data_IF_424853685276
#
_entry.id   IF_424853685276
#
_cell.length_a   1.000
_cell.length_b   1.000
_cell.length_c   1.000
_cell.angle_alpha   90.00
_cell.angle_beta   90.00
_cell.angle_gamma   90.00
#
_symmetry.space_group_name_H-M   'P 1'
#
loop_
_entity.id
_entity.type
_entity.pdbx_description
1 polymer ?
#
# COMPACT_ATOMS: atom_id res chain seq x y z
N UNK A 1 42.97 25.90 -39.11
CA UNK A 1 42.73 25.37 -38.47
C UNK A 1 42.39 26.23 -36.92
N UNK A 2 41.09 26.49 -36.66
CA UNK A 2 40.96 27.46 -36.03
C UNK A 2 40.32 26.86 -34.76
N UNK A 3 40.58 27.58 -33.59
CA UNK A 3 41.04 27.20 -32.17
C UNK A 3 39.37 26.30 -31.62
N UNK A 4 39.35 25.16 -31.59
CA UNK A 4 38.73 24.39 -31.05
C UNK A 4 39.24 24.65 -29.44
N UNK A 5 37.68 25.00 -28.79
CA UNK A 5 37.91 25.46 -27.54
C UNK A 5 36.49 25.94 -27.23
N UNK A 6 35.29 25.08 -27.30
CA UNK A 6 33.96 25.57 -26.91
C UNK A 6 33.49 26.07 -25.37
N UNK A 7 33.88 27.65 -25.23
CA UNK A 7 33.96 28.52 -23.38
C UNK A 7 32.28 27.57 -23.42
N UNK A 8 31.80 26.72 -22.80
CA UNK A 8 30.34 26.22 -22.80
C UNK A 8 30.26 24.87 -22.45
N UNK A 9 30.76 23.77 -23.06
CA UNK A 9 30.52 22.27 -22.88
C UNK A 9 30.53 21.75 -21.36
N UNK A 10 31.64 21.84 -20.83
CA UNK A 10 31.74 21.75 -19.00
C UNK A 10 30.37 22.06 -18.42
N UNK A 11 30.31 24.01 -18.74
CA UNK A 11 29.12 24.10 -17.89
C UNK A 11 27.62 23.66 -18.22
N UNK A 12 27.64 22.88 -19.78
CA UNK A 12 26.18 22.33 -20.31
C UNK A 12 25.91 20.93 -20.04
N UNK A 13 27.42 20.57 -19.18
CA UNK A 13 27.46 19.21 -18.87
C UNK A 13 27.21 18.75 -17.78
N UNK A 14 27.96 20.34 -16.45
CA UNK A 14 27.13 19.87 -15.27
C UNK A 14 25.68 20.83 -15.00
N UNK A 15 25.42 21.59 -15.73
CA UNK A 15 23.83 21.64 -15.69
C UNK A 15 22.91 20.61 -16.08
N UNK A 16 23.34 19.93 -17.10
CA UNK A 16 22.45 18.68 -17.30
C UNK A 16 22.21 17.51 -16.59
N UNK A 17 23.69 17.42 -15.45
CA UNK A 17 23.86 16.62 -14.85
C UNK A 17 22.53 16.98 -13.75
N UNK A 18 22.88 18.27 -12.86
CA UNK A 18 22.02 18.54 -12.07
C UNK A 18 20.78 18.37 -11.96
N UNK A 19 19.94 18.66 -13.38
CA UNK A 19 18.74 18.83 -13.83
C UNK A 19 18.33 17.21 -13.96
N UNK A 20 19.08 16.57 -13.95
CA UNK A 20 18.39 14.91 -14.25
C UNK A 20 18.82 14.95 -12.64
N UNK A 21 19.98 14.98 -11.99
CA UNK A 21 19.58 14.41 -10.36
C UNK A 21 18.37 15.36 -9.83
N UNK A 22 18.38 16.39 -10.22
CA UNK A 22 16.65 17.60 -9.39
C UNK A 22 15.78 16.51 -9.92
N UNK A 23 15.49 15.98 -11.46
CA UNK A 23 14.36 15.49 -11.77
C UNK A 23 14.21 13.71 -11.21
N UNK A 24 14.99 13.16 -11.11
CA UNK A 24 15.35 11.84 -10.36
C UNK A 24 15.04 12.46 -8.89
N UNK A 25 15.71 13.01 -8.11
CA UNK A 25 14.98 13.18 -6.81
C UNK A 25 13.58 13.58 -6.27
N UNK A 26 12.84 14.23 -7.92
CA UNK A 26 11.12 14.69 -7.52
C UNK A 26 10.85 13.67 -7.68
N UNK A 27 10.72 12.53 -9.15
CA UNK A 27 10.45 11.16 -8.77
C UNK A 27 10.14 10.63 -8.46
N UNK A 28 11.68 10.54 -7.43
CA UNK A 28 11.67 9.10 -6.18
C UNK A 28 11.12 10.12 -4.97
N UNK A 29 10.63 11.57 -4.80
CA UNK A 29 9.61 11.85 -3.74
C UNK A 29 8.42 11.43 -4.45
N UNK A 30 7.84 11.90 -5.54
CA UNK A 30 6.43 12.16 -5.81
C UNK A 30 6.11 10.09 -6.08
N UNK A 31 7.03 9.59 -6.34
CA UNK A 31 6.92 7.88 -6.22
C UNK A 31 6.69 7.76 -4.31
N UNK A 32 7.36 8.31 -3.91
CA UNK A 32 7.06 7.54 -2.30
C UNK A 32 6.10 8.28 -1.80
N UNK A 33 5.95 9.93 -2.09
CA UNK A 33 3.98 9.79 -1.81
C UNK A 33 3.24 9.59 -2.55
N UNK A 34 3.06 8.93 -3.35
CA UNK A 34 2.07 7.82 -4.28
C UNK A 34 2.48 6.73 -3.50
N UNK A 35 3.49 6.05 -3.34
CA UNK A 35 3.45 4.53 -2.58
C UNK A 35 3.04 4.96 -1.40
N UNK A 36 3.29 5.78 -0.49
CA UNK A 36 2.84 6.68 0.76
C UNK A 36 1.01 6.76 0.62
N UNK A 37 0.67 7.09 -0.32
CA UNK A 37 -0.70 7.25 -0.05
C UNK A 37 -1.87 6.57 -0.40
N UNK A 38 -1.06 5.77 -1.34
CA UNK A 38 -1.83 4.72 -1.65
C UNK A 38 -2.27 3.07 -0.50
N UNK A 39 -3.64 2.80 -0.68
CA UNK A 39 -3.55 1.38 0.49
C UNK A 39 -3.16 0.31 -0.17
N UNK A 40 -2.87 -0.65 0.34
CA UNK A 40 -2.03 -1.58 0.28
C UNK A 40 -2.69 -2.65 -0.37
N UNK A 41 -4.09 -2.38 -0.32
CA UNK A 41 -4.86 -3.72 -0.98
C UNK A 41 -6.14 -2.96 -1.95
N UNK A 42 -5.73 -1.60 -2.68
CA UNK A 42 -5.48 -1.34 -4.37
C UNK A 42 -6.36 -2.35 -5.25
N UNK A 43 -5.62 -3.45 -5.49
CA UNK A 43 -6.02 -4.39 -5.94
C UNK A 43 -6.68 -5.07 -5.83
N UNK A 44 -7.41 -5.59 -4.49
CA UNK A 44 -8.42 -5.97 -3.66
C UNK A 44 -8.75 -7.92 -4.31
N UNK A 45 -7.29 -8.54 -4.17
CA UNK A 45 -7.68 -9.97 -4.84
C UNK A 45 -8.83 -11.08 -4.50
N UNK A 46 -9.40 -11.49 -5.34
CA UNK A 46 -10.35 -12.43 -4.92
C UNK A 46 -10.29 -13.09 -3.77
N UNK A 47 -8.60 -13.80 -2.77
CA UNK A 47 -8.83 -14.38 -2.60
C UNK A 47 -7.30 -14.45 -2.31
N UNK A 48 -7.40 -14.96 -0.86
CA UNK A 48 -6.15 -14.55 0.46
C UNK A 48 -5.30 -15.90 0.94
N UNK A 49 -4.41 -15.65 1.54
CA UNK A 49 -4.04 -16.92 2.36
C UNK A 49 -3.43 -16.03 3.71
N UNK A 50 -3.97 -16.64 4.76
CA UNK A 50 -4.20 -16.26 6.00
C UNK A 50 -4.28 -17.36 6.85
N UNK A 51 -3.44 -17.04 8.26
CA UNK A 51 -3.69 -18.35 8.90
C UNK A 51 -3.62 -20.00 9.15
N UNK A 52 -2.75 -19.69 8.19
CA UNK A 52 -2.48 -21.01 7.01
C UNK A 52 -3.93 -21.45 5.93
N UNK A 53 -4.99 -20.86 5.73
CA UNK A 53 -6.05 -21.21 5.13
C UNK A 53 -6.10 -19.77 4.26
N UNK A 54 -7.15 -20.38 3.23
CA UNK A 54 -7.64 -19.58 2.23
C UNK A 54 -8.97 -18.61 3.07
N UNK A 55 -9.01 -16.63 2.45
CA UNK A 55 -10.18 -16.71 2.72
C UNK A 55 -10.23 -15.77 1.39
N UNK A 56 -12.16 -16.09 1.18
CA UNK A 56 -12.72 -15.63 -0.23
C UNK A 56 -12.87 -14.22 0.22
N UNK A 57 -12.92 -13.49 -0.43
CA UNK A 57 -13.71 -12.15 -0.68
C UNK A 57 -14.70 -12.09 -0.65
N UNK A 58 -16.01 -11.11 0.65
CA UNK A 58 -16.97 -10.96 0.20
C UNK A 58 -17.68 -10.60 -0.94
N UNK A 59 -19.10 -10.54 -1.36
CA UNK A 59 -19.59 -9.87 -2.65
C UNK A 59 -20.36 -8.73 -1.63
N UNK A 60 -20.00 -8.29 -0.33
CA UNK A 60 -20.48 -7.20 0.19
C UNK A 60 -19.75 -5.83 -0.39
N UNK A 61 -20.65 -5.42 -0.18
CA UNK A 61 -19.85 -3.66 -0.43
C UNK A 61 -19.08 -3.36 0.52
N UNK A 62 -17.86 -2.33 -0.11
CA UNK A 62 -16.59 -1.78 1.14
C UNK A 62 -17.53 -1.12 2.13
N UNK A 63 -16.92 -1.65 3.80
CA UNK A 63 -17.81 -1.37 4.88
C UNK A 63 -16.14 -0.42 5.20
N UNK A 64 -17.52 0.53 6.31
CA UNK A 64 -16.44 1.71 7.31
C UNK A 64 -15.97 0.40 8.30
N UNK A 65 -15.09 1.35 8.68
CA UNK A 65 -14.52 0.75 9.81
C UNK A 65 -15.62 0.71 10.85
N UNK A 66 -16.32 1.05 11.39
CA UNK A 66 -17.53 0.59 12.37
C UNK A 66 -18.14 -0.40 12.30
N UNK A 67 -18.18 -0.58 11.03
CA UNK A 67 -19.24 -1.60 10.62
C UNK A 67 -18.17 -3.28 10.70
N UNK A 68 -16.92 -3.04 10.29
CA UNK A 68 -16.10 -3.70 10.57
C UNK A 68 -15.67 -4.34 12.15
N UNK A 69 -15.64 -3.51 12.63
CA UNK A 69 -15.58 -3.78 14.13
C UNK A 69 -17.00 -4.28 14.84
N UNK A 70 -18.46 -3.78 14.42
CA UNK A 70 -19.47 -4.68 14.72
C UNK A 70 -19.55 -6.26 14.11
N UNK A 71 -19.29 -6.56 12.90
CA UNK A 71 -19.00 -7.65 12.36
C UNK A 71 -17.70 -8.60 13.49
N UNK A 72 -17.04 -7.80 13.73
CA UNK A 72 -16.09 -8.60 14.45
C UNK A 72 -16.24 -9.00 15.66
N UNK A 73 -17.43 -8.08 15.91
CA UNK A 73 -17.75 -8.06 17.57
C UNK A 73 -17.03 -7.26 18.80
N UNK A 74 -15.78 -6.75 18.02
CA UNK A 74 -15.07 -5.73 19.27
C UNK A 74 -13.69 -5.16 18.56
N UNK A 75 -13.11 -4.66 19.48
CA UNK A 75 -11.72 -4.46 18.76
C UNK A 75 -11.01 -5.13 17.39
N UNK A 76 -10.62 -4.63 16.85
CA UNK A 76 -9.48 -5.02 15.11
C UNK A 76 -8.42 -4.81 16.03
N UNK A 77 -7.52 -5.80 15.80
CA UNK A 77 -6.39 -5.69 15.86
C UNK A 77 -5.40 -5.59 14.26
N UNK A 78 -5.05 -4.47 14.18
CA UNK A 78 -4.32 -4.29 12.46
C UNK A 78 -2.86 -4.62 12.43
N UNK A 79 -2.79 -5.46 11.28
CA UNK A 79 -1.71 -5.95 11.07
C UNK A 79 -0.75 -5.17 9.93
N UNK A 80 0.00 -4.74 10.10
CA UNK A 80 0.96 -3.60 9.48
C UNK A 80 1.99 -4.60 8.34
N UNK A 81 2.26 -3.65 7.43
CA UNK A 81 3.20 -3.83 6.47
C UNK A 81 4.47 -3.15 7.23
N UNK A 82 5.62 -3.80 6.95
CA UNK A 82 6.88 -2.89 6.99
C UNK A 82 7.51 -2.48 6.03
N UNK A 83 8.47 -1.60 5.65
CA UNK A 83 9.23 -0.33 6.63
C UNK A 83 7.92 0.81 6.96
N UNK A 84 6.95 0.30 6.81
CA UNK A 84 5.89 2.09 6.58
C UNK A 84 5.16 2.02 7.92
N UNK A 85 4.88 0.71 8.31
CA UNK A 85 3.81 0.52 9.27
C UNK A 85 2.33 0.36 8.83
N UNK A 86 2.00 0.27 7.41
CA UNK A 86 0.48 0.16 6.48
C UNK A 86 -0.41 -0.84 7.07
N UNK A 87 -1.49 -0.56 7.79
CA UNK A 87 -2.39 -1.26 8.12
C UNK A 87 -2.83 -1.86 6.68
N UNK A 88 -3.03 -3.33 6.45
CA UNK A 88 -3.12 -4.12 5.53
C UNK A 88 -4.35 -5.37 6.21
N UNK A 89 -4.76 -5.32 7.01
CA UNK A 89 -5.73 -5.95 7.38
C UNK A 89 -5.91 -5.56 9.31
N UNK A 90 -6.98 -6.11 9.54
CA UNK A 90 -7.53 -5.81 10.76
C UNK A 90 -8.87 -6.71 11.09
N UNK A 91 -8.40 -8.17 12.31
CA UNK A 91 -9.15 -8.61 12.50
C UNK A 91 -9.24 -9.04 14.04
N UNK A 92 -10.29 -9.57 14.66
CA UNK A 92 -10.70 -9.65 16.02
C UNK A 92 -9.43 -10.63 16.69
N UNK A 93 -8.62 -10.35 17.54
CA UNK A 93 -7.72 -11.32 17.82
C UNK A 93 -8.24 -12.39 18.77
N UNK A 94 -7.95 -13.60 18.35
CA UNK A 94 -8.79 -14.37 18.82
C UNK A 94 -7.53 -16.01 19.24
N UNK A 95 -8.13 -16.69 20.10
CA UNK A 95 -7.03 -18.20 19.75
C UNK A 95 -6.83 -19.02 18.50
N UNK A 96 -7.92 -19.24 17.74
CA UNK A 96 -7.74 -19.48 16.38
C UNK A 96 -7.73 -18.90 15.31
N UNK A 97 -7.79 -18.89 14.42
CA UNK A 97 -8.39 -18.41 12.80
C UNK A 97 -9.19 -17.46 12.90
N UNK A 98 -9.12 -16.05 13.06
CA UNK A 98 -10.19 -15.21 12.60
C UNK A 98 -11.00 -15.60 11.48
N UNK A 99 -12.52 -15.78 11.84
CA UNK A 99 -13.71 -16.35 10.75
C UNK A 99 -13.39 -15.31 9.14
N UNK A 100 -13.03 -13.47 10.03
CA UNK A 100 -13.38 -12.45 9.18
C UNK A 100 -11.76 -11.73 9.05
N UNK A 101 -11.21 -11.44 8.17
CA UNK A 101 -10.53 -10.38 8.17
C UNK A 101 -10.99 -9.28 6.62
N UNK A 102 -10.19 -8.03 7.27
CA UNK A 102 -10.83 -6.77 6.84
C UNK A 102 -9.66 -5.93 6.30
N UNK A 103 -9.63 -6.24 4.97
CA UNK A 103 -8.38 -5.29 4.13
C UNK A 103 -8.66 -4.34 3.92
N UNK A 104 -7.70 -3.58 4.40
CA UNK A 104 -8.14 -2.00 3.98
C UNK A 104 -7.75 -1.53 2.70
N UNK A 105 -8.54 -0.64 2.15
CA UNK A 105 -8.94 -0.39 0.82
C UNK A 105 -8.87 1.55 0.46
N UNK A 106 -9.09 1.89 1.74
CA UNK A 106 -8.86 3.44 2.10
C UNK A 106 -8.70 4.10 3.59
N UNK A 107 -9.14 5.26 3.69
CA UNK A 107 -8.89 5.97 5.08
C UNK A 107 -9.34 5.31 6.34
N UNK A 108 -10.54 4.86 6.45
CA UNK A 108 -11.37 4.21 7.23
C UNK A 108 -12.39 3.16 6.40
N UNK A 109 -12.24 2.25 5.40
CA UNK A 109 -13.12 1.41 3.74
C UNK A 109 -12.61 -0.03 4.11
N UNK A 110 -12.90 -0.66 4.36
CA UNK A 110 -12.10 -2.39 4.16
C UNK A 110 -13.33 -3.48 3.45
N UNK A 111 -12.14 -4.25 2.99
CA UNK A 111 -13.39 -5.10 2.03
C UNK A 111 -13.06 -6.54 2.98
N UNK A 112 -14.22 -7.49 2.81
CA UNK A 112 -14.49 -8.42 3.70
C UNK A 112 -13.86 -9.50 3.15
N UNK A 113 -13.00 -10.15 3.82
CA UNK A 113 -12.64 -11.53 3.60
C UNK A 113 -13.06 -12.82 4.74
N UNK A 114 -13.99 -13.66 4.56
CA UNK A 114 -14.32 -14.81 5.01
C UNK A 114 -13.58 -16.13 5.09
N UNK A 115 -13.46 -16.88 6.04
CA UNK A 115 -12.40 -18.12 5.70
C UNK A 115 -13.52 -18.94 4.91
N UNK A 116 -12.66 -19.32 3.75
CA UNK A 116 -13.28 -20.20 2.66
C UNK A 116 -13.42 -21.38 3.85
N UNK A 117 -15.07 -22.24 4.14
CA UNK A 117 -15.43 -23.48 4.38
C UNK A 117 -14.55 -24.73 3.60
N UNK A 118 -14.02 -25.52 4.28
CA UNK A 118 -13.88 -26.68 3.43
C UNK A 118 -14.72 -27.13 3.83
#
# INVERSE_FOLDING_TARGET
>A
MSPILAPGRAGNFIRALFIILLLVLLMRTVYLMWFFRTPAWTSRPDEIRYCGGWYKRSDELDIAGSRARQMAGGSLKEVRRSPVFRPIMAYRPTSDCPRYLFARVGKDVFVIYRAADD
#
